data_IF_075246797339
#
_entry.id   IF_075246797339
#
_cell.length_a   1.000
_cell.length_b   1.000
_cell.length_c   1.000
_cell.angle_alpha   90.00
_cell.angle_beta   90.00
_cell.angle_gamma   90.00
#
_symmetry.space_group_name_H-M   'P 1'
#
loop_
_entity.id
_entity.type
_entity.pdbx_description
1 polymer ?
#
# COMPACT_ATOMS: atom_id res chain seq x y z
N UNK A 1 29.53 -0.94 25.64
CA UNK A 1 30.20 -1.38 24.43
C UNK A 1 29.14 -1.76 23.80
N UNK A 2 28.42 -1.17 22.45
CA UNK A 2 27.86 -1.23 22.07
C UNK A 2 27.86 -2.00 20.98
N UNK A 3 27.13 -3.79 21.24
CA UNK A 3 27.49 -4.34 19.94
C UNK A 3 26.85 -3.72 18.99
N UNK A 4 27.09 -3.07 18.09
CA UNK A 4 26.12 -2.99 16.58
C UNK A 4 25.81 -3.99 16.17
N UNK A 5 24.58 -4.40 16.62
CA UNK A 5 23.68 -4.93 15.59
C UNK A 5 24.20 -5.10 14.43
N UNK A 6 24.52 -6.17 14.05
CA UNK A 6 25.24 -5.95 12.38
C UNK A 6 23.83 -6.00 11.70
N UNK A 7 24.01 -4.70 11.06
CA UNK A 7 23.00 -4.78 9.65
C UNK A 7 22.86 -6.21 9.14
N UNK A 8 22.21 -6.43 8.56
CA UNK A 8 22.31 -8.16 8.22
C UNK A 8 22.21 -7.57 6.84
N UNK A 9 22.02 -6.77 6.37
CA UNK A 9 22.00 -6.02 5.09
C UNK A 9 23.82 -5.38 4.44
N UNK A 10 24.42 -5.22 5.78
CA UNK A 10 25.73 -5.11 5.70
C UNK A 10 26.43 -5.59 4.22
N UNK A 11 27.61 -4.89 3.31
CA UNK A 11 28.28 -5.77 2.42
C UNK A 11 27.33 -6.09 1.10
N UNK A 12 25.89 -5.42 1.45
CA UNK A 12 25.21 -6.45 0.22
C UNK A 12 25.42 -5.50 -0.57
N UNK A 13 25.67 -4.15 -1.10
CA UNK A 13 25.29 -3.66 -2.10
C UNK A 13 26.90 -2.62 -2.50
N UNK A 14 27.29 -3.28 -2.93
CA UNK A 14 28.96 -3.08 -3.10
C UNK A 14 28.95 -1.96 -4.67
N UNK A 15 29.46 -0.77 -3.64
CA UNK A 15 29.87 0.40 -5.30
C UNK A 15 30.66 -0.68 -6.57
N UNK A 16 30.46 -0.40 -7.43
CA UNK A 16 30.55 -1.23 -9.24
C UNK A 16 30.13 -1.97 -8.94
N UNK A 17 28.81 -3.38 -8.64
CA UNK A 17 28.44 -4.26 -9.22
C UNK A 17 27.18 -3.49 -9.56
N UNK A 18 25.87 -4.66 -10.03
CA UNK A 18 24.69 -4.21 -10.09
C UNK A 18 24.03 -4.36 -8.62
N UNK A 19 24.21 -3.49 -8.18
CA UNK A 19 23.54 -3.08 -6.78
C UNK A 19 21.61 -2.26 -6.12
N UNK A 20 21.99 -1.77 -7.38
CA UNK A 20 20.20 -1.62 -8.02
C UNK A 20 19.53 -2.83 -7.87
N UNK A 21 20.18 -3.89 -8.96
CA UNK A 21 18.98 -4.85 -9.09
C UNK A 21 19.23 -6.10 -7.81
N UNK A 22 20.22 -6.10 -7.11
CA UNK A 22 20.65 -6.68 -5.33
C UNK A 22 19.32 -6.02 -4.49
N UNK A 23 19.16 -4.84 -4.57
CA UNK A 23 17.75 -3.67 -3.86
C UNK A 23 16.80 -4.33 -4.04
N UNK A 24 16.21 -4.41 -5.56
CA UNK A 24 15.28 -5.00 -6.26
C UNK A 24 14.91 -6.06 -5.77
N UNK A 25 15.98 -7.29 -5.41
CA UNK A 25 15.49 -8.53 -4.89
C UNK A 25 15.82 -8.60 -4.00
N UNK A 26 16.07 -7.89 -2.71
CA UNK A 26 16.29 -7.82 -1.26
C UNK A 26 14.34 -7.27 -1.05
N UNK A 27 14.13 -6.16 -1.85
CA UNK A 27 12.47 -6.03 -1.10
C UNK A 27 11.78 -6.52 -2.18
N UNK A 28 11.97 -7.21 -2.82
CA UNK A 28 11.22 -8.66 -3.29
C UNK A 28 10.77 -9.47 -2.49
N UNK A 29 12.06 -9.69 -1.70
CA UNK A 29 12.45 -10.92 -0.76
C UNK A 29 11.49 -10.47 0.98
N UNK A 30 11.73 -9.37 1.11
CA UNK A 30 11.05 -8.71 2.17
C UNK A 30 9.81 -8.95 2.38
N UNK A 31 9.47 -8.32 0.65
CA UNK A 31 7.74 -8.34 0.47
C UNK A 31 7.04 -9.53 0.81
N UNK A 32 7.41 -11.05 0.53
CA UNK A 32 6.86 -12.04 1.06
C UNK A 32 6.76 -12.21 2.15
N UNK A 33 7.66 -11.70 2.84
CA UNK A 33 7.55 -11.91 4.31
C UNK A 33 6.08 -11.37 4.93
N UNK A 34 5.30 -12.23 5.91
CA UNK A 34 4.57 -11.52 6.42
C UNK A 34 4.38 -10.79 7.98
N UNK A 35 4.83 -10.22 8.61
CA UNK A 35 5.54 -9.52 9.74
C UNK A 35 4.72 -8.53 9.99
N UNK A 36 4.77 -8.34 11.74
CA UNK A 36 4.43 -6.99 12.30
C UNK A 36 4.71 -5.75 11.59
N UNK A 37 3.88 -4.71 11.97
CA UNK A 37 4.56 -3.12 11.20
C UNK A 37 5.84 -3.03 12.22
N UNK A 38 5.86 -3.09 13.32
CA UNK A 38 7.44 -3.10 14.27
C UNK A 38 8.48 -3.80 13.55
N UNK A 39 8.24 -4.91 13.19
CA UNK A 39 9.04 -5.57 12.62
C UNK A 39 9.57 -5.30 10.88
N UNK A 40 8.11 -4.93 10.28
CA UNK A 40 8.30 -4.65 9.02
C UNK A 40 9.09 -2.62 8.96
N UNK A 41 8.79 -2.12 10.04
CA UNK A 41 9.72 -0.74 9.82
C UNK A 41 11.44 -0.76 10.34
N UNK A 42 11.29 -1.63 11.22
CA UNK A 42 12.84 -1.93 11.40
C UNK A 42 13.63 -2.60 10.37
N UNK A 43 12.72 -3.64 9.59
CA UNK A 43 13.53 -4.13 8.20
C UNK A 43 13.41 -3.23 7.20
N UNK A 44 12.89 -2.42 6.63
CA UNK A 44 12.98 -1.75 6.10
C UNK A 44 13.84 -0.34 6.18
N UNK A 45 13.80 0.22 7.26
CA UNK A 45 14.85 1.23 7.96
C UNK A 45 16.42 0.17 7.79
N UNK A 46 16.98 -0.63 7.98
CA UNK A 46 17.89 -1.20 8.38
C UNK A 46 18.09 -1.53 6.36
N UNK A 47 17.29 -2.05 5.92
CA UNK A 47 17.38 -2.27 4.52
C UNK A 47 18.44 -0.74 3.65
N UNK A 48 17.11 -0.18 3.92
CA UNK A 48 17.80 1.16 3.82
C UNK A 48 18.85 2.24 3.95
N UNK A 49 18.60 1.86 5.05
CA UNK A 49 20.24 2.47 5.95
C UNK A 49 21.58 1.40 5.58
N UNK A 50 21.64 0.64 5.02
CA UNK A 50 22.61 -0.37 4.62
C UNK A 50 23.26 -0.17 2.99
N UNK A 51 22.02 0.55 2.11
CA UNK A 51 22.29 0.63 0.85
C UNK A 51 22.37 2.53 0.86
N UNK A 52 22.15 3.36 1.63
CA UNK A 52 22.97 4.58 1.89
C UNK A 52 24.23 4.39 2.34
N UNK A 53 24.33 3.70 3.47
CA UNK A 53 25.53 3.60 3.83
C UNK A 53 26.93 3.29 3.03
N UNK A 54 26.32 1.92 2.02
CA UNK A 54 27.24 1.22 1.19
C UNK A 54 27.31 2.02 -0.34
N UNK A 55 26.48 2.82 -0.76
CA UNK A 55 26.57 3.55 -1.93
C UNK A 55 26.53 4.68 -1.85
N UNK A 56 25.97 5.20 -1.03
CA UNK A 56 26.07 6.71 -0.91
C UNK A 56 25.35 7.48 -1.62
N UNK A 57 24.27 6.51 -1.97
CA UNK A 57 23.09 7.12 -3.00
C UNK A 57 21.88 7.39 -2.58
N UNK A 58 20.87 7.59 -3.01
CA UNK A 58 19.68 7.39 -2.51
C UNK A 58 19.08 6.35 -3.18
N UNK A 59 18.46 5.51 -2.44
CA UNK A 59 17.35 4.32 -3.47
C UNK A 59 16.26 4.88 -4.66
N UNK A 60 16.26 3.73 -5.58
CA UNK A 60 15.53 4.32 -6.10
C UNK A 60 13.68 4.31 -5.73
N UNK A 61 13.10 5.66 -6.00
CA UNK A 61 11.48 5.82 -5.75
C UNK A 61 10.93 4.80 -6.03
N UNK A 62 10.63 4.19 -7.20
CA UNK A 62 10.21 3.01 -7.12
C UNK A 62 10.09 2.01 -6.18
N UNK A 63 10.96 1.43 -5.71
CA UNK A 63 11.64 0.90 -5.18
C UNK A 63 11.00 0.86 -3.47
N UNK A 64 11.39 2.41 -2.88
CA UNK A 64 11.13 2.95 -1.88
C UNK A 64 9.13 2.99 -1.38
N UNK A 65 8.32 3.67 -2.71
CA UNK A 65 7.02 3.33 -2.88
C UNK A 65 6.49 1.96 -2.67
N UNK A 66 7.34 0.61 -3.26
CA UNK A 66 7.17 -0.48 -2.80
C UNK A 66 7.05 -0.88 -1.48
N UNK A 67 8.30 -0.11 -0.80
CA UNK A 67 8.88 -0.53 0.93
C UNK A 67 7.42 -0.07 1.27
N UNK A 68 6.90 1.28 0.90
CA UNK A 68 5.81 2.15 1.83
C UNK A 68 4.68 1.32 1.47
N UNK A 69 4.63 0.75 0.57
CA UNK A 69 3.03 -0.01 0.48
C UNK A 69 3.26 -1.64 1.36
N UNK A 70 4.18 -1.70 1.63
CA UNK A 70 4.70 -2.85 2.59
C UNK A 70 4.60 -2.64 3.82
N UNK A 71 5.02 -1.29 4.48
CA UNK A 71 4.69 -1.13 5.55
C UNK A 71 3.06 -0.92 5.84
N UNK A 72 2.34 -0.25 4.54
CA UNK A 72 0.91 0.57 5.10
C UNK A 72 0.52 -1.06 4.78
N UNK A 73 0.20 -2.29 4.44
CA UNK A 73 -0.08 -3.67 4.08
C UNK A 73 -1.33 -3.52 4.82
N UNK A 74 -1.09 -3.91 6.08
CA UNK A 74 -2.33 -3.99 6.64
C UNK A 74 -3.73 -3.47 6.91
N UNK A 75 -3.05 -1.74 6.88
CA UNK A 75 -4.05 -0.60 6.23
C UNK A 75 -4.81 -0.72 5.24
N UNK A 76 -3.97 -0.64 3.79
CA UNK A 76 -4.56 -0.90 2.69
C UNK A 76 -5.61 -2.09 2.70
N UNK A 77 -5.46 -3.11 3.57
CA UNK A 77 -5.80 -4.17 3.31
C UNK A 77 -7.08 -4.23 4.01
N UNK A 78 -6.96 -3.62 5.45
CA UNK A 78 -8.69 -3.58 6.10
C UNK A 78 -9.75 -3.09 5.34
N UNK A 79 -10.77 -3.79 5.45
CA UNK A 79 -12.01 -3.10 4.47
C UNK A 79 -13.38 -2.85 5.27
N UNK A 80 -12.75 -2.26 6.61
CA UNK A 80 -13.92 -1.75 7.27
C UNK A 80 -14.40 -0.39 6.74
N UNK A 81 -15.49 -0.41 6.76
CA UNK A 81 -16.42 0.55 5.90
C UNK A 81 -16.08 1.68 6.86
N UNK A 82 -16.06 1.88 7.78
CA UNK A 82 -16.30 2.57 9.26
C UNK A 82 -14.97 3.12 9.17
N UNK A 83 -13.95 2.82 8.33
CA UNK A 83 -12.33 3.36 9.00
C UNK A 83 -12.40 4.92 8.65
N UNK A 84 -12.50 5.57 7.90
CA UNK A 84 -13.29 6.62 8.01
C UNK A 84 -13.78 7.57 9.22
N UNK A 85 -14.17 6.97 10.10
CA UNK A 85 -15.11 7.76 11.08
C UNK A 85 -14.45 6.93 12.47
N UNK A 86 -14.15 6.07 12.28
CA UNK A 86 -13.21 4.86 13.54
C UNK A 86 -11.71 5.43 13.92
N UNK A 87 -10.81 6.00 13.31
CA UNK A 87 -9.46 6.53 12.80
C UNK A 87 -9.48 8.12 12.64
N UNK A 88 -8.75 8.46 13.46
CA UNK A 88 -8.12 10.34 12.70
C UNK A 88 -7.48 10.10 11.40
N UNK A 89 -6.56 9.36 11.35
CA UNK A 89 -5.62 8.97 9.72
C UNK A 89 -6.32 7.71 9.25
N UNK A 90 -7.68 8.01 8.13
CA UNK A 90 -7.79 6.99 7.84
C UNK A 90 -6.67 6.40 5.95
N UNK A 91 -5.92 5.18 6.19
CA UNK A 91 -5.51 5.21 4.61
C UNK A 91 -6.09 4.31 4.15
N UNK A 92 -6.67 4.91 2.75
CA UNK A 92 -7.37 3.85 1.75
C UNK A 92 -6.88 3.45 0.78
N UNK A 93 -6.90 2.41 -0.01
CA UNK A 93 -6.24 2.04 -1.01
C UNK A 93 -7.23 2.58 -2.13
N UNK A 94 -6.60 2.86 -3.32
CA UNK A 94 -7.36 3.20 -4.71
C UNK A 94 -8.54 2.57 -4.80
N UNK A 95 -8.45 0.89 -4.45
CA UNK A 95 -10.14 0.60 -4.71
C UNK A 95 -10.95 1.13 -3.93
N UNK A 96 -10.88 1.31 -2.83
CA UNK A 96 -11.58 1.22 -1.66
C UNK A 96 -12.09 3.20 -1.85
N UNK A 97 -11.19 4.16 -2.21
CA UNK A 97 -11.54 5.42 -3.04
C UNK A 97 -12.60 5.41 -3.82
N UNK A 98 -12.35 4.70 -4.59
CA UNK A 98 -13.48 4.26 -6.23
C UNK A 98 -14.28 3.56 -5.37
N UNK A 99 -14.63 3.12 -4.63
CA UNK A 99 -16.08 2.47 -4.11
C UNK A 99 -16.23 3.25 -3.28
N UNK A 100 -15.72 4.16 -2.50
CA UNK A 100 -16.73 5.44 -2.25
C UNK A 100 -17.04 6.54 -2.63
N UNK A 101 -16.80 6.79 -3.64
CA UNK A 101 -16.93 8.05 -4.95
C UNK A 101 -17.62 7.33 -6.08
N UNK A 102 -18.21 6.35 -5.42
CA UNK A 102 -19.43 5.22 -6.86
C UNK A 102 -20.29 5.47 -5.74
N UNK A 103 -20.44 5.39 -4.48
CA UNK A 103 -21.43 5.39 -3.14
C UNK A 103 -21.75 7.15 -3.09
N UNK A 104 -21.06 8.08 -3.23
CA UNK A 104 -21.16 9.23 -2.94
C UNK A 104 -21.70 10.34 -4.46
N UNK A 105 -22.83 9.97 -5.32
CA UNK A 105 -23.26 9.87 -6.49
C UNK A 105 -24.16 11.28 -5.90
N UNK A 106 -23.92 12.11 -6.24
CA UNK A 106 -25.16 13.38 -6.30
C UNK A 106 -26.15 13.26 -6.32
N UNK A 107 -27.26 12.84 -5.48
CA UNK A 107 -28.53 12.67 -5.84
C UNK A 107 -29.64 13.20 -6.53
N UNK A 108 -29.85 13.07 -7.39
CA UNK A 108 -30.65 14.02 -7.95
C UNK A 108 -29.87 15.81 -9.13
N UNK A 109 -30.44 16.60 -8.97
CA UNK A 109 -30.01 18.09 -9.90
C UNK A 109 -28.55 18.69 -9.66
N UNK A 110 -28.07 18.33 -8.54
CA UNK A 110 -26.60 18.78 -8.30
C UNK A 110 -25.63 17.80 -8.86
N UNK A 111 -26.01 17.08 -9.57
CA UNK A 111 -25.22 16.79 -10.51
C UNK A 111 -24.72 17.63 -11.45
N UNK A 112 -25.66 18.29 -11.95
CA UNK A 112 -25.33 19.61 -12.92
C UNK A 112 -24.29 20.56 -12.63
N UNK A 113 -23.91 20.92 -10.97
CA UNK A 113 -22.92 21.63 -9.99
C UNK A 113 -21.58 20.86 -10.36
N UNK A 114 -21.20 20.11 -10.44
CA UNK A 114 -20.31 18.88 -10.42
C UNK A 114 -19.69 19.15 -11.47
N UNK A 115 -18.15 19.88 -11.38
CA UNK A 115 -17.34 19.73 -12.67
C UNK A 115 -16.74 18.83 -13.09
N UNK A 116 -16.79 17.19 -12.10
CA UNK A 116 -16.51 16.25 -12.94
C UNK A 116 -17.19 15.46 -13.77
N UNK A 117 -16.79 16.15 -15.07
CA UNK A 117 -17.35 16.26 -16.23
C UNK A 117 -17.86 14.32 -16.57
N UNK A 118 -18.84 13.54 -16.56
CA UNK A 118 -19.19 12.89 -17.28
C UNK A 118 -19.27 11.50 -16.58
N UNK A 119 -19.38 11.01 -15.86
CA UNK A 119 -19.43 9.78 -15.01
C UNK A 119 -20.54 8.76 -15.48
N UNK A 120 -20.83 8.23 -16.44
CA UNK A 120 -21.28 7.08 -17.26
C UNK A 120 -22.51 6.08 -16.64
N UNK A 121 -23.66 6.44 -16.76
CA UNK A 121 -25.07 6.39 -15.61
C UNK A 121 -24.77 4.56 -15.69
N UNK A 122 -24.37 4.44 -14.18
CA UNK A 122 -24.01 3.09 -13.65
C UNK A 122 -25.45 2.76 -13.38
N UNK A 123 -25.75 1.38 -13.99
CA UNK A 123 -26.95 0.70 -14.12
C UNK A 123 -27.28 0.23 -12.80
N UNK A 124 -28.22 -0.14 -12.08
CA UNK A 124 -28.40 -0.30 -10.96
C UNK A 124 -28.26 -1.99 -11.01
N UNK A 125 -27.81 -2.81 -10.12
CA UNK A 125 -27.30 -4.47 -10.53
C UNK A 125 -28.77 -4.96 -9.84
N UNK A 126 -29.52 -5.45 -10.41
CA UNK A 126 -30.65 -6.40 -10.19
C UNK A 126 -30.13 -7.35 -9.13
N UNK A 127 -30.48 -7.88 -8.44
CA UNK A 127 -29.80 -8.79 -7.66
C UNK A 127 -31.36 -9.72 -7.97
N UNK A 128 -30.88 -11.06 -7.83
CA UNK A 128 -31.53 -12.18 -7.98
C UNK A 128 -32.19 -12.78 -6.75
N UNK A 129 -33.38 -12.25 -6.65
CA UNK A 129 -34.11 -13.05 -5.63
C UNK A 129 -34.41 -14.48 -5.80
N UNK A 130 -33.55 -15.43 -5.39
CA UNK A 130 -33.75 -17.09 -5.75
C UNK A 130 -34.87 -17.08 -4.83
N UNK A 131 -36.28 -17.12 -4.64
CA UNK A 131 -37.40 -17.88 -4.18
C UNK A 131 -36.92 -19.02 -4.31
N UNK A 132 -36.30 -19.48 -2.87
CA UNK A 132 -36.44 -21.16 -2.48
C UNK A 132 -37.55 -21.61 -2.18
N UNK A 133 -38.31 -21.84 -3.19
CA UNK A 133 -39.43 -22.82 -3.55
C UNK A 133 -39.55 -23.81 -1.60
N UNK A 134 -40.16 -23.77 -0.90
CA UNK A 134 -39.93 -24.91 0.25
C UNK A 134 -40.83 -26.39 0.13
N UNK A 135 -40.44 -27.20 0.71
CA UNK A 135 -41.11 -28.63 0.90
C UNK A 135 -41.79 -29.57 -0.35
#
# INVERSE_FOLDING_TARGET
MNDTLKNPYSGRFQPGTKFKKSFEDEVTRLKKQNMPLEWRNHAVEQLTEAYIEQTKQVPDGVQLHRLANYILQDDLRDQCPDKITRTDFPFLSRGQIQVRMKRETPTGDMGFFSSIGKRQRIKPKKYRHMQREGA
#
